data_IF_680650773239
#
_entry.id   IF_680650773239
#
_cell.length_a   1.000
_cell.length_b   1.000
_cell.length_c   1.000
_cell.angle_alpha   90.00
_cell.angle_beta   90.00
_cell.angle_gamma   90.00
#
_symmetry.space_group_name_H-M   'P 1'
#
loop_
_entity.id
_entity.type
_entity.pdbx_description
1 polymer ?
#
# COMPACT_ATOMS: atom_id res chain seq x y z
N UNK A 1 4.73 -23.46 30.58
CA UNK A 1 3.74 -24.05 29.44
C UNK A 1 3.54 -23.18 28.52
N UNK A 2 3.99 -22.85 27.58
CA UNK A 2 3.34 -22.27 26.67
C UNK A 2 2.35 -22.55 25.95
N UNK A 3 0.66 -21.61 26.23
CA UNK A 3 -0.41 -22.49 25.65
C UNK A 3 -1.36 -21.09 25.44
N UNK A 4 -2.38 -21.52 24.53
CA UNK A 4 -2.97 -20.72 24.26
C UNK A 4 -4.33 -20.28 24.45
N UNK A 5 -4.93 -18.78 25.24
CA UNK A 5 -6.17 -19.04 25.87
C UNK A 5 -7.32 -18.62 24.74
N UNK A 6 -8.34 -19.30 24.69
CA UNK A 6 -9.81 -19.29 24.35
C UNK A 6 -10.72 -18.56 24.92
N UNK A 7 -11.44 -18.10 24.23
CA UNK A 7 -12.82 -17.37 24.68
C UNK A 7 -13.92 -18.87 24.73
N UNK A 8 -15.19 -18.65 25.09
CA UNK A 8 -16.18 -20.04 25.29
C UNK A 8 -16.95 -20.25 23.46
N UNK A 9 -16.25 -19.37 22.79
CA UNK A 9 -16.49 -19.86 21.19
C UNK A 9 -15.23 -20.48 20.56
N UNK A 10 -13.95 -20.72 21.12
CA UNK A 10 -13.01 -20.94 20.42
C UNK A 10 -12.06 -19.90 19.94
N UNK A 11 -12.36 -18.66 20.17
CA UNK A 11 -11.33 -17.18 19.62
C UNK A 11 -10.32 -17.57 20.64
N UNK A 12 -8.97 -17.31 19.61
CA UNK A 12 -7.91 -16.94 20.82
C UNK A 12 -7.59 -15.48 21.48
N UNK A 13 -7.44 -15.26 22.54
CA UNK A 13 -7.18 -14.13 23.35
C UNK A 13 -5.61 -13.91 23.19
N UNK A 14 -5.08 -14.58 24.35
CA UNK A 14 -3.72 -14.16 24.43
C UNK A 14 -3.22 -15.31 24.84
N UNK A 15 -1.90 -15.52 24.74
CA UNK A 15 -0.28 -16.14 25.08
C UNK A 15 -0.65 -16.26 26.46
N UNK A 16 -0.75 -17.71 27.02
CA UNK A 16 -0.25 -18.06 28.67
C UNK A 16 1.11 -18.64 28.75
N UNK A 17 1.98 -18.34 29.22
CA UNK A 17 2.98 -18.73 29.91
C UNK A 17 3.75 -19.24 31.33
N UNK A 18 2.76 -18.52 32.52
CA UNK A 18 2.97 -18.89 33.91
C UNK A 18 1.56 -18.55 34.79
N UNK A 19 1.20 -19.62 35.81
CA UNK A 19 0.25 -19.74 36.53
C UNK A 19 -0.60 -20.53 36.20
N UNK A 20 -1.63 -20.74 36.84
CA UNK A 20 -2.74 -21.97 36.56
C UNK A 20 -3.40 -22.24 35.52
N UNK A 21 -4.05 -23.18 34.83
CA UNK A 21 -4.51 -23.50 33.36
C UNK A 21 -5.58 -22.87 33.25
N UNK A 22 -6.01 -22.03 32.04
CA UNK A 22 -7.23 -21.17 32.30
C UNK A 22 -8.14 -22.56 31.85
N UNK A 23 -9.59 -22.02 31.71
CA UNK A 23 -11.14 -22.64 31.58
C UNK A 23 -11.07 -23.15 30.42
N UNK A 24 -10.48 -22.75 29.12
CA UNK A 24 -10.24 -22.18 27.84
C UNK A 24 -9.18 -22.52 27.59
N UNK A 25 -8.72 -23.47 26.97
CA UNK A 25 -7.07 -23.52 26.45
C UNK A 25 -6.67 -23.94 25.50
N UNK A 26 -5.88 -24.03 24.53
CA UNK A 26 -4.69 -25.48 23.33
C UNK A 26 -3.70 -25.67 24.19
N UNK A 27 -2.48 -26.53 23.74
CA UNK A 27 -1.72 -26.45 23.61
C UNK A 27 -1.23 -26.64 21.96
N UNK A 28 -2.52 -26.53 21.23
CA UNK A 28 -1.69 -26.41 19.85
C UNK A 28 -1.82 -24.75 19.75
N UNK A 29 -0.51 -24.25 19.35
CA UNK A 29 -0.43 -22.93 19.32
C UNK A 29 -0.66 -21.97 17.90
N UNK A 30 -0.78 -21.34 17.99
CA UNK A 30 -1.38 -20.08 17.01
C UNK A 30 -0.19 -19.85 16.00
N UNK A 31 -0.28 -20.29 14.73
CA UNK A 31 1.32 -19.94 14.42
C UNK A 31 1.42 -18.21 13.78
N UNK A 32 2.39 -17.79 14.05
CA UNK A 32 2.63 -15.96 13.48
C UNK A 32 1.72 -15.60 12.16
N UNK A 33 0.48 -14.87 12.20
CA UNK A 33 -0.02 -13.82 11.24
C UNK A 33 -1.36 -14.46 11.29
N UNK A 34 -2.16 -14.95 12.28
CA UNK A 34 -3.51 -15.60 12.45
C UNK A 34 -4.09 -13.94 13.09
N UNK A 35 -4.78 -13.59 12.03
CA UNK A 35 -6.11 -12.32 12.85
C UNK A 35 -7.04 -13.48 13.14
N UNK A 36 -7.88 -12.86 14.39
CA UNK A 36 -8.97 -13.43 14.91
C UNK A 36 -9.03 -15.33 14.26
N UNK A 37 -8.53 -15.75 14.98
CA UNK A 37 -8.60 -17.14 14.57
C UNK A 37 -9.39 -17.79 15.45
N UNK A 38 -10.17 -18.76 14.87
CA UNK A 38 -11.04 -19.60 15.72
C UNK A 38 -10.68 -21.13 15.69
N UNK A 39 -10.19 -21.86 16.85
CA UNK A 39 -10.00 -23.33 17.28
C UNK A 39 -11.28 -23.79 16.60
N UNK A 40 -11.81 -24.43 15.51
CA UNK A 40 -12.91 -24.98 14.75
C UNK A 40 -12.48 -26.63 15.04
N UNK A 41 -14.01 -27.45 15.18
CA UNK A 41 -13.81 -28.72 14.86
C UNK A 41 -13.12 -29.64 16.01
N UNK A 42 -12.81 -28.60 17.31
CA UNK A 42 -12.12 -29.14 18.35
C UNK A 42 -13.50 -30.06 19.56
N UNK A 43 -12.15 -31.30 20.38
CA UNK A 43 -13.61 -31.66 21.50
C UNK A 43 -12.65 -31.11 22.46
N UNK A 44 -13.66 -30.56 23.89
CA UNK A 44 -13.50 -30.26 24.66
C UNK A 44 -13.79 -30.71 25.86
N UNK A 45 -12.58 -30.87 26.67
CA UNK A 45 -12.26 -31.59 28.00
C UNK A 45 -13.30 -31.04 28.78
N UNK A 46 -14.33 -31.63 29.83
CA UNK A 46 -14.91 -30.76 30.59
C UNK A 46 -14.29 -30.82 31.89
N UNK A 47 -13.49 -31.98 32.25
CA UNK A 47 -12.72 -32.24 33.72
C UNK A 47 -11.62 -30.95 33.59
N UNK A 48 -10.70 -30.67 32.54
CA UNK A 48 -9.66 -29.81 32.17
C UNK A 48 -9.57 -28.49 31.65
N UNK A 49 -10.97 -28.94 30.68
CA UNK A 49 -11.22 -27.09 30.15
C UNK A 49 -10.23 -27.07 28.87
N UNK A 50 -9.25 -28.51 28.56
CA UNK A 50 -8.58 -28.32 27.18
C UNK A 50 -9.43 -28.86 25.82
N UNK A 51 -9.07 -28.26 24.86
CA UNK A 51 -9.24 -27.99 23.28
C UNK A 51 -8.18 -28.71 22.50
N UNK A 52 -9.00 -30.49 21.98
CA UNK A 52 -7.83 -30.81 21.05
C UNK A 52 -8.61 -31.85 20.09
N UNK A 53 -7.57 -32.09 19.06
CA UNK A 53 -8.53 -32.23 17.77
C UNK A 53 -9.42 -31.51 16.51
N UNK A 54 -8.65 -30.01 17.14
CA UNK A 54 -9.36 -29.05 15.87
C UNK A 54 -8.42 -28.79 15.03
N UNK A 55 -8.48 -27.51 14.37
CA UNK A 55 -7.96 -26.74 13.10
C UNK A 55 -8.16 -25.39 13.62
N UNK A 56 -7.24 -24.32 13.73
CA UNK A 56 -6.77 -23.25 13.71
C UNK A 56 -7.69 -22.54 11.88
N UNK A 57 -8.84 -22.08 12.37
CA UNK A 57 -8.98 -21.01 11.08
C UNK A 57 -9.23 -19.90 11.16
N UNK A 58 -9.04 -18.97 10.07
CA UNK A 58 -8.70 -17.75 10.07
C UNK A 58 -10.17 -17.20 10.47
N UNK A 59 -10.61 -16.67 10.93
CA UNK A 59 -12.16 -16.00 10.69
C UNK A 59 -12.09 -14.39 10.58
N UNK A 60 -11.36 -13.78 10.67
CA UNK A 60 -11.21 -12.01 10.34
C UNK A 60 -10.42 -12.23 9.70
N UNK A 61 -9.79 -10.74 9.26
CA UNK A 61 -9.50 -10.12 8.17
C UNK A 61 -10.21 -9.82 6.80
N UNK A 62 -9.47 -9.16 5.63
CA UNK A 62 -9.77 -8.98 4.49
C UNK A 62 -9.88 -10.63 3.70
N UNK A 63 -11.20 -11.07 3.20
CA UNK A 63 -10.73 -12.53 1.99
C UNK A 63 -9.55 -12.21 0.99
N UNK A 64 -9.36 -13.08 0.34
CA UNK A 64 -8.78 -13.30 -0.93
C UNK A 64 -9.08 -11.66 -2.19
N UNK A 65 -10.23 -12.38 -1.87
CA UNK A 65 -10.98 -11.45 -2.87
C UNK A 65 -11.33 -9.89 -2.39
N UNK A 66 -11.18 -9.62 -1.45
CA UNK A 66 -11.11 -8.21 -1.19
C UNK A 66 -9.94 -7.44 -1.05
N UNK A 67 -8.35 -8.64 -0.97
CA UNK A 67 -6.98 -8.08 -0.71
C UNK A 67 -7.26 -7.50 -2.41
N UNK A 68 -7.66 -8.98 -2.85
CA UNK A 68 -7.25 -8.45 -5.09
C UNK A 68 -8.26 -7.48 -5.45
N UNK A 69 -9.31 -6.91 -4.58
CA UNK A 69 -10.08 -5.53 -4.75
C UNK A 69 -9.67 -4.73 -4.23
N UNK A 70 -8.47 -4.51 -3.67
CA UNK A 70 -8.06 -3.38 -2.93
C UNK A 70 -6.73 -3.07 -3.51
N UNK A 71 -6.07 -4.16 -4.33
CA UNK A 71 -4.93 -4.35 -5.10
C UNK A 71 -5.26 -3.65 -6.02
N UNK A 72 -6.34 -4.04 -7.04
CA UNK A 72 -6.83 -3.55 -8.14
C UNK A 72 -7.27 -1.99 -7.88
N UNK A 73 -7.94 -1.52 -6.68
CA UNK A 73 -7.88 -0.06 -6.56
C UNK A 73 -7.04 0.83 -6.22
N UNK A 74 -5.99 0.40 -5.78
CA UNK A 74 -4.79 1.04 -5.65
C UNK A 74 -3.82 0.79 -6.98
N UNK A 75 -3.69 0.08 -7.89
CA UNK A 75 -3.53 -0.40 -9.18
C UNK A 75 -3.79 1.28 -10.08
N UNK A 76 -5.52 1.03 -10.07
CA UNK A 76 -6.45 2.38 -10.64
C UNK A 76 -6.10 3.59 -10.34
N UNK A 77 -6.39 3.88 -9.02
CA UNK A 77 -5.89 5.45 -8.11
C UNK A 77 -4.33 5.32 -9.04
N UNK A 78 -3.48 4.42 -8.68
CA UNK A 78 -1.91 5.08 -9.28
C UNK A 78 -1.98 5.38 -10.80
N UNK A 79 -2.52 4.71 -11.65
CA UNK A 79 -2.61 4.85 -13.00
C UNK A 79 -3.37 6.12 -12.87
N UNK A 80 -4.53 6.52 -12.34
CA UNK A 80 -4.86 8.48 -12.45
C UNK A 80 -4.05 8.87 -12.39
N UNK A 81 -2.92 8.68 -11.20
CA UNK A 81 -2.44 9.74 -10.52
C UNK A 81 -1.00 9.74 -11.78
N UNK A 82 -0.77 8.35 -12.38
CA UNK A 82 0.43 8.76 -13.70
C UNK A 82 -0.28 9.44 -14.52
N UNK A 83 -1.38 9.48 -15.06
CA UNK A 83 -2.13 10.03 -16.42
C UNK A 83 -2.17 11.67 -15.95
N UNK A 84 -2.59 12.18 -14.73
CA UNK A 84 -2.63 13.13 -14.30
C UNK A 84 -1.39 13.73 -14.02
N UNK A 85 -0.63 13.47 -13.82
CA UNK A 85 1.00 13.97 -13.69
C UNK A 85 1.80 14.04 -15.19
N UNK A 86 1.49 12.93 -16.51
CA UNK A 86 1.79 13.02 -17.78
C UNK A 86 1.01 14.28 -17.97
N UNK A 87 0.05 14.43 -17.94
CA UNK A 87 -1.38 15.56 -18.28
C UNK A 87 -0.66 16.91 -17.87
N UNK A 88 0.00 17.32 -16.68
CA UNK A 88 0.26 18.32 -16.26
C UNK A 88 1.82 18.28 -16.65
N UNK A 89 1.93 17.69 -17.03
CA UNK A 89 4.04 17.67 -17.83
C UNK A 89 4.20 18.18 -19.05
N UNK A 90 2.33 17.51 -19.75
CA UNK A 90 2.86 18.22 -21.31
C UNK A 90 1.87 19.62 -21.34
N UNK A 91 1.14 19.86 -20.44
CA UNK A 91 0.63 21.20 -19.85
C UNK A 91 1.63 21.95 -20.11
N UNK A 92 2.15 22.04 -19.21
CA UNK A 92 3.42 22.55 -19.03
C UNK A 92 4.83 22.74 -20.40
N UNK A 93 4.76 21.28 -20.51
CA UNK A 93 5.78 21.91 -21.98
C UNK A 93 5.13 22.36 -23.06
N UNK A 94 3.89 22.40 -23.33
CA UNK A 94 2.92 23.23 -24.08
C UNK A 94 3.03 24.98 -24.43
N UNK A 95 2.79 25.05 -23.09
CA UNK A 95 2.70 26.52 -22.82
C UNK A 95 3.90 26.74 -22.82
N UNK A 96 5.02 26.39 -22.26
CA UNK A 96 6.83 26.97 -22.52
C UNK A 96 7.24 26.84 -24.37
N UNK A 97 6.60 26.10 -24.90
CA UNK A 97 7.06 25.64 -26.57
C UNK A 97 6.28 26.99 -27.17
N UNK A 98 5.27 27.40 -27.01
CA UNK A 98 4.18 28.26 -26.98
C UNK A 98 4.74 29.31 -27.22
N UNK A 99 5.62 29.95 -25.56
CA UNK A 99 6.20 30.89 -25.74
C UNK A 99 7.62 31.35 -26.26
N UNK A 100 8.45 30.32 -26.34
CA UNK A 100 9.55 30.22 -27.08
C UNK A 100 9.40 30.43 -28.35
N UNK A 101 8.37 30.01 -29.61
CA UNK A 101 7.62 30.25 -30.51
C UNK A 101 6.91 31.43 -30.54
N UNK A 102 6.89 32.33 -29.84
CA UNK A 102 6.15 33.47 -29.69
C UNK A 102 7.21 34.45 -29.70
N UNK A 103 8.81 34.18 -28.87
CA UNK A 103 9.77 35.10 -29.25
C UNK A 103 10.52 34.81 -30.12
N UNK A 104 10.64 33.91 -30.63
CA UNK A 104 11.57 33.49 -31.72
C UNK A 104 10.29 33.88 -33.26
N UNK A 105 9.16 33.84 -33.40
CA UNK A 105 8.56 34.81 -34.61
C UNK A 105 8.88 36.20 -34.46
N UNK A 106 8.92 36.76 -32.93
CA UNK A 106 9.00 38.16 -32.65
C UNK A 106 10.70 38.45 -32.81
N UNK A 107 11.73 37.92 -33.27
CA UNK A 107 12.93 37.93 -33.82
C UNK A 107 13.24 38.27 -32.15
N UNK A 108 12.98 38.03 -31.36
CA UNK A 108 13.31 38.40 -30.12
C UNK A 108 14.08 36.93 -29.03
N UNK A 109 15.23 37.21 -28.12
CA UNK A 109 15.78 36.11 -27.27
C UNK A 109 15.48 35.57 -26.80
N UNK A 110 15.44 34.17 -26.84
CA UNK A 110 14.70 33.37 -25.73
C UNK A 110 15.68 33.22 -24.51
N UNK A 111 15.41 33.51 -23.34
CA UNK A 111 15.99 32.95 -22.27
C UNK A 111 16.36 32.01 -22.32
N UNK A 112 17.43 31.55 -21.71
CA UNK A 112 18.26 30.31 -20.90
C UNK A 112 17.36 29.59 -20.34
N UNK A 113 16.64 30.02 -19.11
CA UNK A 113 15.96 29.61 -18.15
C UNK A 113 14.79 28.74 -19.04
N UNK A 114 13.91 29.29 -19.40
CA UNK A 114 12.47 29.06 -20.46
C UNK A 114 13.57 27.87 -21.60
N UNK A 115 14.67 27.35 -21.98
CA UNK A 115 14.85 26.49 -22.97
C UNK A 115 15.65 24.89 -21.61
N UNK A 116 15.86 25.46 -19.99
CA UNK A 116 16.15 24.50 -19.19
C UNK A 116 14.88 24.18 -18.32
N UNK A 117 13.98 25.01 -18.69
CA UNK A 117 12.59 24.27 -18.09
C UNK A 117 11.74 23.75 -18.77
N UNK A 118 11.88 23.97 -20.14
CA UNK A 118 11.51 23.14 -21.23
C UNK A 118 12.29 22.02 -20.92
N UNK A 119 13.67 21.77 -21.08
CA UNK A 119 14.45 20.40 -20.86
C UNK A 119 14.15 19.61 -19.53
N UNK A 120 13.51 20.03 -18.37
CA UNK A 120 13.23 19.55 -17.30
C UNK A 120 12.19 18.90 -17.32
N UNK A 121 10.96 19.50 -17.56
CA UNK A 121 9.82 19.15 -17.60
C UNK A 121 9.62 18.25 -18.95
N UNK A 122 10.48 17.86 -19.79
CA UNK A 122 10.44 16.69 -20.68
C UNK A 122 11.15 15.53 -20.49
N UNK A 123 12.24 15.84 -18.75
CA UNK A 123 12.97 14.92 -18.46
C UNK A 123 12.11 14.24 -17.57
N UNK A 124 11.07 15.43 -17.09
CA UNK A 124 10.19 14.96 -15.60
C UNK A 124 9.39 14.13 -16.67
N UNK A 125 8.76 14.37 -16.66
CA UNK A 125 7.37 13.27 -18.20
C UNK A 125 7.89 12.01 -18.45
N UNK A 126 9.24 11.92 -18.90
CA UNK A 126 9.81 10.80 -19.09
C UNK A 126 9.95 9.92 -17.31
N UNK A 127 10.41 10.68 -16.91
CA UNK A 127 10.39 9.79 -15.52
C UNK A 127 9.45 9.00 -15.01
N UNK A 128 7.96 9.86 -15.24
CA UNK A 128 6.81 9.77 -14.57
C UNK A 128 6.05 8.37 -15.38
N UNK A 129 6.71 8.69 -16.59
CA UNK A 129 6.10 7.98 -17.70
C UNK A 129 6.45 6.16 -17.55
N UNK A 130 7.61 5.88 -17.16
CA UNK A 130 8.32 5.02 -16.52
C UNK A 130 8.10 4.73 -15.22
N UNK A 131 7.34 4.94 -14.70
CA UNK A 131 7.29 4.74 -12.86
C UNK A 131 6.28 3.35 -13.11
N UNK A 132 6.41 2.40 -12.24
CA UNK A 132 5.91 1.29 -12.02
C UNK A 132 4.96 1.61 -11.14
N UNK A 133 3.47 1.29 -11.61
CA UNK A 133 2.92 1.09 -10.73
C UNK A 133 2.09 0.30 -9.85
N UNK A 134 2.59 -0.90 -10.29
CA UNK A 134 2.62 -2.36 -9.45
C UNK A 134 3.05 -2.34 -7.92
N UNK A 135 4.03 -1.00 -7.82
CA UNK A 135 4.99 -1.03 -6.65
C UNK A 135 3.49 -0.12 -5.68
N UNK A 136 2.40 -0.07 -6.05
CA UNK A 136 1.43 0.20 -5.16
C UNK A 136 1.37 -0.85 -3.86
N UNK A 137 0.89 0.48 -2.96
CA UNK A 137 0.77 1.58 -2.74
C UNK A 137 2.39 2.27 -2.52
N UNK A 138 3.47 1.39 -2.20
CA UNK A 138 4.75 2.19 -2.08
C UNK A 138 5.43 2.82 -3.62
N UNK A 139 5.04 3.59 -4.17
CA UNK A 139 5.60 4.71 -5.22
C UNK A 139 5.83 6.09 -5.22
N UNK A 140 7.44 5.78 -5.40
CA UNK A 140 8.35 7.11 -5.34
C UNK A 140 7.92 7.77 -6.56
N UNK A 141 7.01 9.01 -6.67
CA UNK A 141 6.81 9.56 -7.87
C UNK A 141 8.09 10.86 -7.84
N UNK A 142 8.89 10.83 -9.07
CA UNK A 142 9.60 11.62 -9.18
C UNK A 142 9.07 13.65 -9.14
N UNK A 143 9.94 14.27 -8.33
CA UNK A 143 9.75 15.54 -8.15
C UNK A 143 9.29 16.47 -9.47
N UNK A 144 8.24 17.12 -9.11
CA UNK A 144 8.29 18.16 -10.54
C UNK A 144 8.96 19.06 -10.10
N UNK A 145 9.38 19.67 -11.73
CA UNK A 145 10.13 21.12 -11.55
C UNK A 145 9.66 22.10 -11.03
N UNK A 146 8.61 22.37 -11.19
CA UNK A 146 7.75 23.99 -10.16
C UNK A 146 8.47 23.62 -8.81
N UNK A 147 8.04 22.93 -8.18
CA UNK A 147 8.57 22.13 -6.83
C UNK A 147 9.54 22.38 -6.52
N UNK A 148 10.49 22.12 -7.51
CA UNK A 148 11.54 22.33 -6.93
C UNK A 148 11.98 24.39 -6.87
N UNK A 149 11.02 25.36 -7.57
CA UNK A 149 11.07 26.47 -7.67
C UNK A 149 10.55 27.25 -6.56
N UNK A 150 9.77 26.72 -5.65
CA UNK A 150 8.99 27.10 -4.48
C UNK A 150 9.97 27.09 -3.10
N UNK A 151 11.06 25.75 -3.18
CA UNK A 151 11.99 26.37 -2.00
C UNK A 151 13.08 26.83 -2.10
N UNK A 152 13.29 28.12 -3.12
CA UNK A 152 14.47 28.60 -3.65
C UNK A 152 14.58 30.42 -2.77
#
# INVERSE_FOLDING_TARGET
MKINILDIHGFYLEDHVEGATPDNWTADLVGNGYYKAQYQGAIKNSETGEWTGGTWVETGGLSPEDIDILKGSLLASSNLEKASLMSHASDMIGAITDEIEGLEDSEEDVPANLRSDLKAWKQYRVKVKNVDVSLAPNIEWPVSPDAVLTEA
#
